data_IF_200758308188
#
_entry.id   IF_200758308188
#
_cell.length_a   1.000
_cell.length_b   1.000
_cell.length_c   1.000
_cell.angle_alpha   90.00
_cell.angle_beta   90.00
_cell.angle_gamma   90.00
#
_symmetry.space_group_name_H-M   'P 1'
#
loop_
_entity.id
_entity.type
_entity.pdbx_description
1 polymer ?
#
# COMPACT_ATOMS: atom_id res chain seq x y z
N UNK A 1 -14.65 3.49 24.05
CA UNK A 1 -13.42 3.30 23.92
C UNK A 1 -13.07 1.95 23.62
N UNK A 2 -14.15 0.65 23.70
CA UNK A 2 -13.34 -0.71 23.39
C UNK A 2 -13.17 -0.42 21.76
N UNK A 3 -14.55 -0.15 21.04
CA UNK A 3 -14.41 -0.13 19.55
C UNK A 3 -12.96 0.75 19.02
N UNK A 4 -13.10 2.00 19.45
CA UNK A 4 -11.56 2.39 19.40
C UNK A 4 -9.95 1.90 19.23
N UNK A 5 -10.42 0.88 20.04
CA UNK A 5 -8.94 0.14 20.63
C UNK A 5 -9.25 -0.93 19.89
N UNK A 6 -9.99 -1.69 19.06
CA UNK A 6 -9.75 -2.47 18.24
C UNK A 6 -9.62 -2.02 16.61
N UNK A 7 -10.03 -0.38 16.54
CA UNK A 7 -9.57 0.04 15.28
C UNK A 7 -8.12 0.62 15.16
N UNK A 8 -7.49 1.25 16.39
CA UNK A 8 -5.83 0.89 16.57
C UNK A 8 -5.32 -0.49 16.30
N UNK A 9 -6.16 -1.53 16.57
CA UNK A 9 -5.08 -2.79 16.61
C UNK A 9 -5.18 -3.40 15.19
N UNK A 10 -6.53 -3.03 14.37
CA UNK A 10 -6.54 -3.24 13.34
C UNK A 10 -5.71 -2.79 12.56
N UNK A 11 -5.47 -1.28 12.63
CA UNK A 11 -4.67 -0.34 11.92
C UNK A 11 -3.03 -0.88 12.05
N UNK A 12 -2.68 -1.38 13.07
CA UNK A 12 -1.03 -1.55 13.51
C UNK A 12 -0.93 -3.01 12.90
N UNK A 13 -1.88 -3.92 12.71
CA UNK A 13 -2.35 -4.99 12.10
C UNK A 13 -1.59 -5.10 10.20
N UNK A 14 -2.99 -4.18 9.80
CA UNK A 14 -2.69 -3.63 8.29
C UNK A 14 -0.96 -2.83 8.00
N UNK A 15 -0.98 -2.18 8.97
CA UNK A 15 0.57 -1.38 8.55
C UNK A 15 1.59 -2.60 8.61
N UNK A 16 1.83 -3.41 9.21
CA UNK A 16 2.46 -4.53 9.55
C UNK A 16 2.23 -5.58 8.63
N UNK A 17 1.20 -6.08 7.75
CA UNK A 17 1.29 -6.75 6.89
C UNK A 17 1.41 -5.99 5.76
N UNK A 18 1.28 -4.49 5.25
CA UNK A 18 1.64 -4.24 3.93
C UNK A 18 3.44 -3.70 4.01
N UNK A 19 3.83 -3.37 5.16
CA UNK A 19 5.62 -3.42 5.23
C UNK A 19 5.86 -4.65 4.69
N UNK A 20 5.21 -5.77 5.36
CA UNK A 20 5.81 -7.35 5.53
C UNK A 20 5.55 -8.15 3.76
N UNK A 21 4.95 -7.28 3.31
CA UNK A 21 4.19 -8.16 2.04
C UNK A 21 5.32 -7.08 1.31
N UNK A 22 5.46 -5.94 0.87
CA UNK A 22 6.34 -5.04 -0.03
C UNK A 22 8.17 -5.46 0.20
N UNK A 23 8.45 -6.01 1.45
CA UNK A 23 9.48 -6.43 1.36
C UNK A 23 9.87 -7.86 1.19
N UNK A 24 8.66 -8.76 1.38
CA UNK A 24 8.78 -9.52 0.84
C UNK A 24 8.99 -10.15 -0.60
N UNK A 25 8.13 -9.05 -1.30
CA UNK A 25 7.95 -9.32 -3.20
C UNK A 25 9.24 -8.36 -2.92
N UNK A 26 10.10 -7.97 -2.41
CA UNK A 26 11.34 -7.44 -2.81
C UNK A 26 12.79 -8.29 -2.85
N UNK A 27 12.40 -8.97 -1.57
CA UNK A 27 13.41 -9.97 -1.81
C UNK A 27 12.95 -10.98 -2.59
N UNK A 28 11.85 -11.57 -3.11
CA UNK A 28 11.47 -12.69 -4.55
C UNK A 28 12.09 -11.93 -5.03
N UNK A 29 12.05 -10.64 -6.21
CA UNK A 29 12.31 -9.91 -7.06
C UNK A 29 13.85 -9.99 -7.44
N UNK A 30 14.66 -9.96 -6.01
CA UNK A 30 15.81 -9.99 -6.13
C UNK A 30 16.46 -11.18 -5.81
N UNK A 31 15.61 -12.30 -5.16
CA UNK A 31 16.46 -13.53 -5.54
C UNK A 31 15.85 -14.35 -6.96
N UNK A 32 15.34 -14.06 -7.72
CA UNK A 32 15.10 -14.59 -8.79
C UNK A 32 15.33 -12.91 -10.32
N UNK A 33 16.73 -12.55 -10.33
CA UNK A 33 16.93 -11.67 -10.84
C UNK A 33 16.83 -11.67 -12.34
N UNK A 34 16.72 -12.92 -12.93
CA UNK A 34 16.75 -12.92 -14.29
C UNK A 34 15.87 -13.18 -15.53
N UNK A 35 14.58 -12.25 -15.20
CA UNK A 35 12.85 -12.11 -15.19
C UNK A 35 12.34 -13.35 -15.38
N UNK A 36 12.28 -13.95 -14.52
CA UNK A 36 11.96 -15.52 -14.15
C UNK A 36 10.25 -15.32 -13.61
N UNK A 37 10.22 -14.02 -12.62
CA UNK A 37 9.47 -13.48 -12.21
C UNK A 37 9.04 -11.97 -12.36
N UNK A 38 8.06 -11.87 -13.25
CA UNK A 38 7.46 -10.92 -13.43
C UNK A 38 6.60 -10.38 -12.79
N UNK A 39 6.21 -8.27 -12.58
CA UNK A 39 5.39 -8.12 -12.13
C UNK A 39 3.93 -8.37 -12.16
N UNK A 40 3.50 -8.80 -13.33
CA UNK A 40 2.34 -9.56 -13.71
C UNK A 40 2.35 -10.95 -13.28
N UNK A 41 3.02 -11.62 -12.94
CA UNK A 41 2.96 -13.14 -11.98
C UNK A 41 2.99 -12.67 -10.54
N UNK A 42 3.50 -12.05 -9.98
CA UNK A 42 3.47 -11.50 -8.84
C UNK A 42 2.22 -11.23 -8.32
N UNK A 43 1.73 -9.84 -9.10
CA UNK A 43 0.13 -9.82 -9.11
C UNK A 43 -0.86 -10.45 -9.38
N UNK A 44 -0.83 -11.50 -10.08
CA UNK A 44 -1.51 -12.18 -10.33
C UNK A 44 -1.29 -13.27 -9.21
N UNK A 45 -0.51 -13.97 -8.26
CA UNK A 45 -0.60 -14.78 -7.30
C UNK A 45 -1.11 -13.68 -6.39
N UNK A 46 -0.80 -12.94 -6.03
CA UNK A 46 -1.04 -11.73 -4.75
C UNK A 46 -2.83 -11.69 -5.20
N UNK A 47 -3.26 -11.64 -6.20
CA UNK A 47 -4.81 -11.28 -6.41
C UNK A 47 -5.48 -12.88 -6.34
N UNK A 48 -5.21 -14.06 -6.59
CA UNK A 48 -5.83 -14.94 -6.73
C UNK A 48 -5.53 -15.72 -4.95
N UNK A 49 -4.46 -15.38 -4.22
CA UNK A 49 -4.59 -15.38 -2.77
C UNK A 49 -5.27 -14.87 -2.09
N UNK A 50 -5.70 -13.20 -2.54
CA UNK A 50 -6.40 -12.36 -2.14
C UNK A 50 -8.38 -13.00 -2.39
N UNK A 51 -8.38 -13.37 -3.65
CA UNK A 51 -9.60 -13.77 -3.62
C UNK A 51 -9.99 -14.80 -3.11
N UNK A 52 -8.97 -15.74 -2.91
CA UNK A 52 -9.62 -16.98 -1.68
C UNK A 52 -9.84 -16.80 -0.47
N UNK A 53 -8.69 -15.92 0.16
CA UNK A 53 -8.90 -15.47 1.46
C UNK A 53 -10.76 -14.55 1.48
N UNK A 54 -10.96 -13.97 0.30
CA UNK A 54 -12.33 -12.89 0.34
C UNK A 54 -13.21 -14.39 0.59
N UNK A 55 -13.66 -14.87 -0.73
CA UNK A 55 -14.46 -16.04 -0.76
C UNK A 55 -14.44 -16.86 0.92
N UNK A 56 -13.22 -17.51 1.38
CA UNK A 56 -13.55 -18.24 2.79
C UNK A 56 -13.85 -17.20 3.78
N UNK A 57 -13.99 -15.93 3.81
CA UNK A 57 -14.10 -14.88 5.12
C UNK A 57 -16.21 -14.74 4.51
N UNK A 58 -16.15 -14.81 3.43
CA UNK A 58 -17.68 -14.54 3.30
C UNK A 58 -18.34 -15.86 3.33
N UNK A 59 -17.89 -16.61 2.84
CA UNK A 59 -18.56 -18.28 3.81
C UNK A 59 -18.46 -18.34 5.08
N UNK A 60 -17.67 -17.71 5.78
CA UNK A 60 -17.80 -18.05 7.05
C UNK A 60 -18.63 -17.14 7.64
N UNK A 61 -19.08 -15.71 7.58
CA UNK A 61 -19.84 -14.99 7.95
C UNK A 61 -21.47 -15.08 7.44
N UNK A 62 -20.90 -16.47 6.57
CA UNK A 62 -22.87 -16.06 5.46
C UNK A 62 -23.08 -15.32 4.67
N UNK A 63 -22.34 -14.39 4.39
CA UNK A 63 -22.77 -13.00 3.70
C UNK A 63 -23.30 -12.98 2.16
N UNK A 64 -22.71 -14.19 1.80
CA UNK A 64 -23.12 -14.74 0.47
C UNK A 64 -24.55 -14.46 -0.29
N UNK A 65 -25.65 -14.60 0.87
CA UNK A 65 -26.94 -14.59 0.11
C UNK A 65 -26.60 -12.79 -0.04
N UNK A 66 -26.80 -12.27 1.01
CA UNK A 66 -27.06 -11.11 1.37
C UNK A 66 -26.30 -10.20 -0.35
N UNK A 67 -25.03 -10.89 -0.18
CA UNK A 67 -24.53 -9.74 -1.78
C UNK A 67 -24.80 -9.82 -3.03
N UNK A 68 -25.36 -11.30 -3.25
CA UNK A 68 -25.83 -11.76 -4.50
C UNK A 68 -27.29 -10.66 -4.25
N UNK A 69 -28.01 -10.92 -3.39
CA UNK A 69 -29.63 -10.20 -3.58
C UNK A 69 -29.06 -8.64 -3.60
N UNK A 70 -28.05 -8.10 -3.23
CA UNK A 70 -27.72 -6.63 -3.31
C UNK A 70 -27.59 -6.42 -4.83
N UNK A 71 -26.68 -7.33 -5.55
CA UNK A 71 -26.54 -6.99 -6.92
C UNK A 71 -27.54 -6.97 -7.82
N UNK A 72 -28.12 -7.72 -7.50
CA UNK A 72 -29.53 -7.84 -8.21
C UNK A 72 -30.63 -7.14 -8.02
N UNK A 73 -30.71 -6.54 -7.13
CA UNK A 73 -31.60 -5.04 -6.77
C UNK A 73 -30.69 -3.94 -7.47
N UNK A 74 -29.29 -3.83 -7.73
CA UNK A 74 -28.96 -2.98 -7.86
C UNK A 74 -27.78 -3.21 -9.29
N UNK A 75 -28.53 -3.27 -10.40
CA UNK A 75 -27.34 -3.38 -11.40
C UNK A 75 -26.31 -2.38 -11.59
N UNK A 76 -26.83 -1.24 -11.59
CA UNK A 76 -25.84 0.21 -11.87
C UNK A 76 -24.67 -0.15 -10.66
N UNK A 77 -24.82 -0.57 -9.32
CA UNK A 77 -23.49 -0.96 -8.39
C UNK A 77 -22.22 -2.20 -9.12
N UNK A 78 -22.67 -3.05 -9.94
CA UNK A 78 -21.88 -3.99 -10.70
C UNK A 78 -20.91 -2.79 -11.91
N UNK A 79 -21.67 -1.93 -12.32
CA UNK A 79 -20.95 -1.15 -13.03
C UNK A 79 -19.60 -0.07 -12.31
N UNK A 80 -20.15 0.10 -11.37
CA UNK A 80 -19.58 0.72 -10.55
C UNK A 80 -18.25 0.25 -10.13
N UNK A 81 -18.57 -0.83 -9.62
CA UNK A 81 -17.75 -2.39 -9.09
C UNK A 81 -16.93 -2.54 -10.45
N UNK A 82 -17.27 -2.41 -12.07
CA UNK A 82 -15.98 -3.05 -12.34
C UNK A 82 -15.34 -1.59 -12.76
N UNK A 83 -15.52 -0.35 -13.15
CA UNK A 83 -14.75 0.71 -13.30
C UNK A 83 -13.91 1.10 -11.96
N UNK A 84 -14.58 0.86 -10.67
CA UNK A 84 -13.28 0.49 -9.70
C UNK A 84 -12.46 -0.44 -9.85
N UNK A 85 -12.94 -1.88 -9.94
CA UNK A 85 -12.09 -2.52 -10.31
C UNK A 85 -10.55 -2.57 -11.34
N UNK A 86 -11.46 -2.00 -12.23
CA UNK A 86 -10.11 -1.45 -13.45
C UNK A 86 -9.19 -0.66 -13.42
N UNK A 87 -9.55 0.70 -12.34
CA UNK A 87 -8.79 1.67 -11.60
C UNK A 87 -7.86 0.96 -10.88
N UNK A 88 -8.53 0.00 -10.30
CA UNK A 88 -7.60 -0.31 -8.86
C UNK A 88 -6.67 -1.48 -9.55
N UNK A 89 -7.10 -2.32 -10.68
CA UNK A 89 -5.98 -3.52 -11.01
C UNK A 89 -4.55 -1.88 -11.77
N UNK A 90 -5.14 -1.17 -12.82
CA UNK A 90 -4.06 0.03 -12.91
C UNK A 90 -3.10 0.33 -11.76
N UNK A 91 -3.80 0.90 -10.95
CA UNK A 91 -2.91 1.63 -9.24
C UNK A 91 -2.12 0.30 -8.99
N UNK A 92 -2.54 -1.00 -8.95
CA UNK A 92 -1.80 -2.07 -8.51
C UNK A 92 -0.28 -2.63 -9.21
N UNK A 93 -0.68 -2.58 -10.84
CA UNK A 93 0.16 -2.31 -11.60
C UNK A 93 1.22 -1.46 -11.08
N UNK A 94 0.78 -0.71 -11.31
CA UNK A 94 2.04 1.07 -11.06
C UNK A 94 2.72 0.42 -9.57
N UNK A 95 1.76 0.12 -8.25
CA UNK A 95 2.32 -0.59 -6.92
C UNK A 95 3.62 -1.27 -7.40
N UNK A 96 2.96 -2.64 -8.05
CA UNK A 96 4.60 -3.77 -8.43
C UNK A 96 5.50 -3.39 -8.90
N UNK A 97 4.98 -1.99 -10.30
CA UNK A 97 6.14 -1.58 -10.85
C UNK A 97 7.33 -1.26 -10.03
N UNK A 98 6.70 -0.38 -9.55
CA UNK A 98 7.58 0.51 -8.09
C UNK A 98 8.33 0.10 -7.43
N UNK A 99 7.35 -1.27 -6.71
CA UNK A 99 8.39 -2.11 -5.69
C UNK A 99 9.48 -3.28 -6.38
N UNK A 100 9.08 -3.22 -7.64
CA UNK A 100 9.95 -3.95 -8.51
C UNK A 100 11.22 -3.20 -9.00
N UNK A 101 11.10 -2.00 -9.72
CA UNK A 101 12.21 -0.94 -9.70
C UNK A 101 12.73 -0.07 -8.95
N UNK A 102 12.24 0.05 -8.10
CA UNK A 102 13.18 1.23 -6.89
C UNK A 102 13.11 0.43 -5.58
N UNK A 103 12.93 -0.42 -4.93
CA UNK A 103 12.46 -1.33 -3.73
C UNK A 103 11.23 -0.53 -3.03
N UNK A 104 10.81 -1.20 -2.06
CA UNK A 104 10.17 -0.90 -0.69
C UNK A 104 9.96 0.27 -0.04
N UNK A 105 11.22 0.75 0.46
CA UNK A 105 11.54 2.22 0.31
C UNK A 105 10.81 3.21 -0.09
N UNK A 106 11.12 3.11 -1.24
CA UNK A 106 10.61 4.30 -2.59
C UNK A 106 9.04 4.17 -2.50
N UNK A 107 8.89 2.66 -2.69
CA UNK A 107 7.20 2.84 -2.45
C UNK A 107 6.73 3.57 -1.51
N UNK A 108 6.97 3.41 -0.13
CA UNK A 108 6.55 3.92 1.36
C UNK A 108 6.85 5.00 1.60
N UNK A 109 7.61 5.53 0.78
CA UNK A 109 7.66 7.37 0.75
C UNK A 109 6.61 7.65 -0.11
N UNK A 110 6.36 7.29 -1.22
CA UNK A 110 5.45 7.64 -2.28
C UNK A 110 3.76 7.49 -1.29
N UNK A 111 3.92 6.22 -0.95
CA UNK A 111 2.51 6.13 -0.25
C UNK A 111 2.06 7.27 0.93
N UNK A 112 3.13 7.31 1.46
CA UNK A 112 3.29 8.50 3.05
C UNK A 112 3.04 9.73 2.21
N UNK A 113 3.88 10.15 1.42
CA UNK A 113 3.57 11.50 0.52
C UNK A 113 2.30 11.55 -0.34
N UNK A 114 1.59 10.73 -0.81
CA UNK A 114 -0.13 10.72 -0.63
C UNK A 114 -0.67 11.02 0.00
N UNK A 115 -0.76 10.00 1.58
CA UNK A 115 -1.81 10.48 2.32
C UNK A 115 -1.64 11.27 2.91
N UNK A 116 -0.28 12.20 3.20
CA UNK A 116 -0.06 13.51 4.01
C UNK A 116 -0.89 14.62 2.90
N UNK A 117 -0.61 14.67 1.74
CA UNK A 117 -1.37 15.18 0.74
C UNK A 117 -2.48 15.35 0.30
N UNK A 118 -3.79 14.23 -0.02
CA UNK A 118 -4.71 14.04 0.89
C UNK A 118 -5.30 14.30 2.46
N UNK A 119 -4.39 14.18 3.46
CA UNK A 119 -5.05 14.93 4.26
C UNK A 119 -4.74 16.22 4.81
N UNK A 120 -4.12 17.09 4.23
CA UNK A 120 -4.13 18.54 3.95
C UNK A 120 -5.42 18.95 3.34
N UNK A 121 -5.17 18.42 2.01
CA UNK A 121 -6.73 18.60 0.78
C UNK A 121 -7.78 18.54 2.05
N UNK A 122 -7.85 17.04 2.54
CA UNK A 122 -8.99 17.21 3.07
C UNK A 122 -9.42 18.18 4.90
N UNK A 123 -8.05 18.59 5.35
CA UNK A 123 -8.43 19.60 5.81
C UNK A 123 -8.77 20.68 5.64
N UNK A 124 -8.49 21.12 4.81
CA UNK A 124 -8.83 22.88 3.75
C UNK A 124 -9.91 22.56 3.59
N UNK A 125 -10.60 21.26 2.84
CA UNK A 125 -12.04 20.97 2.45
C UNK A 125 -13.26 21.59 3.41
N UNK A 126 -12.85 20.68 4.62
CA UNK A 126 -13.40 20.43 5.67
C UNK A 126 -13.54 21.59 6.97
N UNK A 127 -12.57 22.66 6.44
CA UNK A 127 -12.74 23.62 7.70
C UNK A 127 -12.39 23.24 8.92
N UNK A 128 -11.54 21.98 8.92
CA UNK A 128 -11.48 21.20 10.36
C UNK A 128 -10.62 21.92 10.94
N UNK A 129 -10.36 22.89 12.23
CA UNK A 129 -8.87 23.13 13.43
C UNK A 129 -8.21 21.70 12.91
N UNK A 130 -7.24 21.43 12.95
CA UNK A 130 -6.16 20.79 13.47
C UNK A 130 -5.78 20.71 14.54
N UNK A 131 -6.13 20.02 15.44
CA UNK A 131 -5.75 20.04 16.70
C UNK A 131 -4.25 19.99 16.68
N UNK A 132 -3.65 20.87 18.16
CA UNK A 132 -2.35 20.47 18.05
C UNK A 132 -1.41 19.33 17.73
N UNK A 133 -1.83 17.93 18.78
CA UNK A 133 -1.38 16.64 18.38
C UNK A 133 -1.23 16.69 16.95
N UNK A 134 -1.91 16.52 15.72
CA UNK A 134 -2.50 16.41 14.61
C UNK A 134 -1.05 17.37 13.91
N UNK A 135 -0.88 18.62 14.54
CA UNK A 135 0.01 19.26 13.75
C UNK A 135 1.08 18.38 14.14
N UNK A 136 1.71 17.86 15.69
CA UNK A 136 2.98 17.78 16.19
C UNK A 136 3.19 16.00 15.41
N UNK A 137 2.19 15.13 15.15
CA UNK A 137 2.44 13.97 14.57
C UNK A 137 2.93 14.66 13.16
N UNK A 138 2.17 15.47 12.49
CA UNK A 138 2.47 15.68 11.02
C UNK A 138 4.00 16.24 10.90
N UNK A 139 4.55 16.82 11.83
CA UNK A 139 6.01 17.39 11.92
C UNK A 139 7.16 16.25 11.77
N UNK A 140 6.31 14.98 12.63
CA UNK A 140 7.00 13.54 12.90
C UNK A 140 7.23 13.34 11.67
N UNK A 141 6.12 12.95 10.88
CA UNK A 141 5.92 12.19 10.02
C UNK A 141 6.85 12.50 8.91
N UNK A 142 6.81 14.26 8.64
CA UNK A 142 7.41 14.88 7.29
C UNK A 142 9.43 14.57 7.92
N UNK A 143 9.83 14.65 9.13
CA UNK A 143 10.83 14.33 9.44
C UNK A 143 11.39 12.70 9.55
N UNK A 144 10.29 11.77 9.31
CA UNK A 144 10.94 10.48 9.09
C UNK A 144 10.75 9.98 7.69
N UNK A 145 9.94 10.68 6.84
CA UNK A 145 9.98 11.01 5.21
C UNK A 145 11.46 11.45 5.27
N UNK A 146 11.48 12.65 5.08
CA UNK A 146 13.28 13.27 4.56
C UNK A 146 14.22 12.58 5.28
N UNK A 147 14.02 12.13 6.73
CA UNK A 147 14.96 11.02 6.81
C UNK A 147 15.32 9.89 6.26
N UNK A 148 14.39 8.94 5.85
CA UNK A 148 14.28 7.77 4.85
C UNK A 148 14.80 8.25 3.60
N UNK A 149 14.53 9.56 2.83
CA UNK A 149 14.92 10.16 2.03
C UNK A 149 16.61 10.66 1.78
N UNK A 150 16.97 11.24 2.87
CA UNK A 150 18.22 11.34 3.47
C UNK A 150 19.00 10.20 2.90
N UNK A 151 18.56 9.09 3.98
CA UNK A 151 19.23 7.89 4.13
C UNK A 151 19.69 6.64 2.82
N UNK A 152 18.94 6.73 2.13
CA UNK A 152 18.59 6.09 0.59
C UNK A 152 19.83 7.13 -0.47
N UNK A 153 19.70 8.22 -0.18
CA UNK A 153 20.75 8.85 -1.11
C UNK A 153 21.97 8.67 -0.77
N UNK A 154 22.14 8.51 0.54
CA UNK A 154 23.50 8.33 1.06
C UNK A 154 23.82 7.44 0.95
N UNK A 155 23.19 5.67 0.92
CA UNK A 155 23.53 4.68 0.49
C UNK A 155 23.90 4.11 -0.82
N UNK A 156 22.85 5.51 -1.55
CA UNK A 156 23.24 5.08 -3.13
C UNK A 156 24.78 5.88 -3.18
N UNK A 157 25.22 7.03 -2.84
CA UNK A 157 26.59 7.41 -2.92
C UNK A 157 27.46 6.77 -2.46
N UNK A 158 27.87 6.20 -1.34
CA UNK A 158 28.59 5.23 -0.66
C UNK A 158 28.49 3.99 -1.42
N UNK A 159 27.81 3.39 -2.12
CA UNK A 159 28.18 2.11 -2.92
C UNK A 159 28.48 2.55 -4.52
N UNK A 160 28.69 3.91 -4.73
CA UNK A 160 28.92 4.33 -6.27
C UNK A 160 30.86 4.71 -5.41
N UNK A 161 30.93 4.97 -4.39
CA UNK A 161 32.49 6.07 -4.11
C UNK A 161 32.99 4.45 -3.94
N UNK A 162 32.44 3.31 -3.20
CA UNK A 162 33.14 2.37 -2.75
C UNK A 162 33.15 0.97 -4.50
N UNK A 163 32.57 1.28 -5.37
CA UNK A 163 32.48 0.79 -6.62
C UNK A 163 33.96 1.78 -7.21
N UNK A 164 33.72 2.74 -7.16
CA UNK A 164 35.01 3.44 -8.06
C UNK A 164 36.46 3.04 -7.51
N UNK A 165 36.63 3.01 -5.81
CA UNK A 165 37.97 2.71 -5.45
C UNK A 165 38.13 1.04 -5.44
N UNK A 166 37.47 0.43 -6.57
CA UNK A 166 37.74 -1.15 -6.45
C UNK A 166 37.97 -1.04 -7.93
N UNK A 167 37.64 -0.49 -8.64
CA UNK A 167 38.73 -0.15 -9.82
C UNK A 167 39.92 0.34 -10.29
#
# INVERSE_FOLDING_TARGET
HALQMYGFLMLLLYICSDSFTAQWQDKIYKKYPNNQIDQYQMMFGVNCSAIIITISMLIIGNDMPAVIQFLIQNPNSLVYNIITAVTSASGQMFIFYTIKSFGPVVFTIIMTTRQMISMVISTILFGHQLAAASFAGALVVFGAVFYRIRRKTLEKRNKQTNAQQKI
#
